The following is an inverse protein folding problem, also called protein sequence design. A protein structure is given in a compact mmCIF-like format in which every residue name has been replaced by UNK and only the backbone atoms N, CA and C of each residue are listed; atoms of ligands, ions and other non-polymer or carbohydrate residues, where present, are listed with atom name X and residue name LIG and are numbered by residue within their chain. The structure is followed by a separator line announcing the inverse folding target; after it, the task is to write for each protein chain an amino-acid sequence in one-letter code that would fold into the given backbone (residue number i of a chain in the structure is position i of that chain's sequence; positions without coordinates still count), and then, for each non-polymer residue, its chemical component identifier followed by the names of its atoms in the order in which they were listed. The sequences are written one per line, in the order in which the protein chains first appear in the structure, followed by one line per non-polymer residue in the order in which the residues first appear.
data_IF_506538752424
#
_entry.id   IF_506538752424
#
_cell.length_a   1.000
_cell.length_b   1.000
_cell.length_c   1.000
_cell.angle_alpha   90.00
_cell.angle_beta   90.00
_cell.angle_gamma   90.00
#
_symmetry.space_group_name_H-M   'P 1'
#
loop_
_entity.id
_entity.type
_entity.pdbx_description
1 polymer ?
#
# COMPACT_ATOMS: atom_id res chain seq x y z
N UNK A 1 52.38 -3.99 0.24
CA UNK A 1 53.18 -2.61 1.29
C UNK A 1 51.74 -1.08 0.99
N UNK A 2 51.27 -1.73 2.03
CA UNK A 2 50.37 -0.65 2.02
C UNK A 2 50.39 0.39 3.37
N UNK A 3 50.72 1.61 2.62
CA UNK A 3 50.36 3.33 4.02
C UNK A 3 49.21 3.20 3.82
N UNK A 4 49.15 3.39 5.48
CA UNK A 4 47.86 3.91 6.01
C UNK A 4 48.32 5.35 6.70
N UNK A 5 47.91 5.98 7.03
CA UNK A 5 48.33 6.90 7.39
C UNK A 5 47.69 7.67 8.92
N UNK A 6 47.92 7.49 10.19
CA UNK A 6 47.31 7.88 11.46
C UNK A 6 47.76 8.61 11.85
N UNK A 7 46.35 9.79 11.86
CA UNK A 7 46.26 11.22 12.57
C UNK A 7 45.52 11.05 13.90
N UNK A 8 46.42 11.30 14.06
CA UNK A 8 46.56 11.39 16.04
C UNK A 8 45.92 12.94 16.30
N UNK A 9 44.24 12.79 17.20
CA UNK A 9 44.55 14.14 17.31
C UNK A 9 44.55 14.17 19.14
N UNK A 10 45.13 15.11 19.21
CA UNK A 10 45.15 15.24 20.92
C UNK A 10 44.28 16.17 21.08
N UNK A 11 44.03 15.81 22.23
CA UNK A 11 42.87 16.98 23.43
C UNK A 11 43.51 16.29 24.80
N UNK A 12 44.17 17.75 25.25
CA UNK A 12 44.71 17.61 26.71
C UNK A 12 43.23 17.48 27.60
N UNK A 13 43.50 16.90 28.22
CA UNK A 13 42.47 16.60 29.94
C UNK A 13 42.55 15.05 30.96
N UNK A 14 43.00 15.59 31.91
CA UNK A 14 43.43 15.02 33.43
C UNK A 14 42.93 13.40 33.09
N UNK A 15 43.46 12.73 34.04
CA UNK A 15 43.46 11.57 35.07
C UNK A 15 43.16 10.41 34.79
N UNK A 16 44.08 9.60 35.02
CA UNK A 16 44.09 8.09 35.41
C UNK A 16 44.14 7.07 34.59
N UNK A 17 44.73 5.88 34.26
CA UNK A 17 44.76 4.95 33.78
C UNK A 17 43.95 3.58 34.20
N UNK A 18 43.13 2.54 33.21
CA UNK A 18 42.97 1.18 33.24
C UNK A 18 42.29 0.53 31.98
N UNK A 19 42.76 -0.67 31.80
CA UNK A 19 42.61 -1.86 31.08
C UNK A 19 41.60 -1.20 29.60
N UNK A 20 42.51 -1.66 29.10
CA UNK A 20 42.39 -1.63 27.34
C UNK A 20 41.42 -2.78 27.06
N UNK A 21 40.64 -1.97 26.40
CA UNK A 21 39.24 -3.07 25.50
C UNK A 21 39.68 -2.54 23.85
N UNK A 22 40.92 -3.63 23.36
CA UNK A 22 41.02 -3.68 21.78
C UNK A 22 39.60 -3.98 21.35
N UNK A 23 38.74 -3.08 21.10
CA UNK A 23 37.52 -3.36 20.00
C UNK A 23 38.41 -3.22 18.87
N UNK A 24 38.66 -4.19 18.03
CA UNK A 24 39.29 -4.47 16.47
C UNK A 24 37.85 -4.32 15.46
N UNK A 25 37.15 -3.52 15.13
CA UNK A 25 36.48 -3.44 14.38
C UNK A 25 37.09 -3.87 13.14
N UNK A 26 37.01 -5.02 12.92
CA UNK A 26 36.97 -5.40 11.29
C UNK A 26 35.91 -5.24 10.31
N UNK A 27 35.99 -4.15 9.91
CA UNK A 27 35.22 -3.83 8.44
C UNK A 27 35.34 -4.89 7.40
N UNK A 28 34.83 -5.51 7.86
CA UNK A 28 34.24 -6.85 6.63
C UNK A 28 33.60 -6.05 5.34
N UNK A 29 34.53 -5.73 4.51
CA UNK A 29 34.23 -5.11 3.17
C UNK A 29 33.14 -6.16 1.93
N UNK A 30 31.89 -6.68 3.23
CA UNK A 30 31.16 -7.39 2.34
C UNK A 30 30.09 -6.58 1.96
N UNK A 31 30.18 -6.28 0.66
CA UNK A 31 29.77 -5.27 -0.19
C UNK A 31 28.60 -4.56 0.38
N UNK A 32 27.95 -3.68 0.86
CA UNK A 32 26.93 -3.00 1.22
C UNK A 32 26.09 -2.64 -0.27
N UNK A 33 25.37 -4.08 -0.57
CA UNK A 33 24.18 -3.94 -1.87
C UNK A 33 23.27 -2.95 -1.34
N UNK A 34 23.31 -1.54 -1.51
CA UNK A 34 22.25 -0.64 -1.41
C UNK A 34 21.25 -1.59 -2.48
N UNK A 35 20.24 -2.35 -1.89
CA UNK A 35 19.05 -2.83 -2.06
C UNK A 35 18.20 -1.13 -3.08
N UNK A 36 18.44 -1.21 -4.19
CA UNK A 36 17.52 -0.28 -4.72
C UNK A 36 16.38 -0.32 -4.72
N UNK A 37 15.83 0.51 -3.67
CA UNK A 37 14.60 0.05 -3.58
C UNK A 37 13.24 0.35 -4.68
N UNK A 38 12.38 -0.58 -5.25
CA UNK A 38 11.08 -0.01 -6.17
C UNK A 38 11.07 1.20 -5.71
N UNK A 39 11.22 2.10 -6.51
CA UNK A 39 10.30 3.51 -6.34
C UNK A 39 8.83 2.99 -7.02
N UNK A 40 7.77 3.43 -6.12
CA UNK A 40 6.49 3.21 -7.13
C UNK A 40 5.85 4.78 -7.44
N UNK A 41 5.82 4.55 -8.71
CA UNK A 41 5.19 6.20 -9.40
C UNK A 41 4.13 6.38 -9.38
N UNK A 42 3.35 4.74 -9.14
CA UNK A 42 1.93 4.95 -9.67
C UNK A 42 1.03 4.59 -8.16
N UNK A 43 0.02 5.35 -8.22
CA UNK A 43 -0.88 5.20 -7.59
C UNK A 43 -2.61 4.82 -7.98
N UNK A 44 -3.05 4.42 -8.29
CA UNK A 44 -4.31 4.36 -8.29
C UNK A 44 -5.49 3.80 -7.56
N UNK A 45 -6.67 4.23 -7.80
CA UNK A 45 -7.86 4.29 -6.98
C UNK A 45 -8.73 2.80 -7.33
N UNK A 46 -9.30 2.24 -6.38
CA UNK A 46 -9.89 1.19 -6.27
C UNK A 46 -10.96 0.67 -7.83
N UNK A 47 -11.54 1.71 -7.93
CA UNK A 47 -12.28 2.19 -8.94
C UNK A 47 -11.33 1.23 -10.37
N UNK A 48 -10.57 2.18 -10.51
CA UNK A 48 -9.53 2.02 -11.78
C UNK A 48 -8.66 0.89 -12.18
N UNK A 49 -8.22 0.14 -10.48
CA UNK A 49 -7.64 -0.94 -11.15
C UNK A 49 -8.69 -2.02 -11.27
N UNK A 50 -10.28 -2.00 -10.25
CA UNK A 50 -11.49 -2.93 -10.79
C UNK A 50 -11.81 -3.17 -12.25
N UNK A 51 -11.74 -1.66 -13.26
CA UNK A 51 -12.17 -1.81 -15.03
C UNK A 51 -10.59 -2.05 -15.70
N UNK A 52 -9.59 -2.30 -15.25
CA UNK A 52 -8.66 -3.25 -15.61
C UNK A 52 -8.66 -4.25 -15.55
N UNK A 53 -9.23 -4.95 -14.30
CA UNK A 53 -9.15 -6.07 -14.24
C UNK A 53 -10.28 -6.82 -15.12
N UNK A 54 -11.24 -5.72 -14.83
CA UNK A 54 -12.57 -6.35 -15.99
C UNK A 54 -12.39 -6.11 -17.30
N UNK A 55 -11.67 -5.19 -17.66
CA UNK A 55 -11.30 -5.59 -18.99
C UNK A 55 -10.89 -6.60 -19.84
N UNK A 56 -9.63 -7.19 -18.76
CA UNK A 56 -8.92 -8.72 -19.32
C UNK A 56 -9.78 -9.75 -18.54
N UNK A 57 -11.23 -9.79 -18.51
CA UNK A 57 -12.35 -10.69 -18.45
C UNK A 57 -12.04 -11.19 -16.67
N UNK A 58 -11.55 -10.35 -15.67
CA UNK A 58 -11.35 -10.84 -14.23
C UNK A 58 -12.58 -10.56 -13.96
N UNK A 59 -13.75 -11.46 -13.00
CA UNK A 59 -14.92 -11.33 -12.52
C UNK A 59 -14.58 -10.24 -11.08
N UNK A 60 -14.90 -8.83 -11.09
CA UNK A 60 -15.05 -7.74 -10.31
C UNK A 60 -16.57 -7.57 -9.90
N UNK A 61 -16.91 -7.13 -8.63
CA UNK A 61 -18.30 -6.59 -8.53
C UNK A 61 -18.34 -5.50 -9.25
N UNK A 62 -19.87 -5.20 -9.67
CA UNK A 62 -20.27 -4.06 -10.39
C UNK A 62 -19.97 -2.88 -9.43
N UNK A 63 -19.76 -1.49 -9.66
CA UNK A 63 -19.56 -0.75 -8.60
C UNK A 63 -19.44 0.95 -10.18
N UNK A 64 -19.85 1.71 -9.59
CA UNK A 64 -20.15 2.98 -10.52
C UNK A 64 -19.45 4.07 -9.24
N UNK A 65 -18.74 5.33 -9.92
CA UNK A 65 -18.23 6.31 -9.40
C UNK A 65 -19.15 7.61 -9.05
N UNK A 66 -19.18 7.89 -7.79
CA UNK A 66 -19.83 9.17 -7.77
C UNK A 66 -19.09 10.46 -6.95
N UNK A 67 -19.33 11.54 -7.96
CA UNK A 67 -18.59 12.80 -6.60
C UNK A 67 -20.06 13.78 -6.10
N UNK A 68 -21.05 14.01 -6.45
CA UNK A 68 -22.07 14.10 -5.57
C UNK A 68 -23.02 12.97 -4.66
N UNK A 69 -23.92 13.39 -3.85
CA UNK A 69 -24.74 12.60 -3.13
C UNK A 69 -25.77 12.24 -4.07
N UNK A 70 -26.32 13.33 -4.45
CA UNK A 70 -27.18 12.81 -5.76
C UNK A 70 -26.82 11.60 -7.17
N UNK A 71 -26.12 11.71 -7.44
CA UNK A 71 -24.70 10.35 -8.57
C UNK A 71 -24.90 9.50 -7.45
N UNK A 72 -24.58 9.69 -6.21
CA UNK A 72 -24.43 8.19 -5.35
C UNK A 72 -25.87 7.51 -5.54
N UNK A 73 -27.05 8.69 -5.00
CA UNK A 73 -28.29 7.93 -5.36
C UNK A 73 -28.91 7.30 -6.69
N UNK A 74 -28.60 8.04 -7.93
CA UNK A 74 -28.40 7.48 -9.16
C UNK A 74 -27.59 5.87 -9.38
N UNK A 75 -26.65 6.12 -9.22
CA UNK A 75 -25.56 4.86 -9.39
C UNK A 75 -26.72 3.70 -8.23
N UNK A 76 -26.43 4.17 -6.94
CA UNK A 76 -27.54 3.08 -6.58
C UNK A 76 -28.73 2.33 -7.12
N UNK A 77 -29.76 3.49 -8.00
CA UNK A 77 -31.00 2.97 -8.51
C UNK A 77 -30.20 2.26 -9.72
N UNK A 78 -28.85 2.68 -10.29
CA UNK A 78 -29.04 1.67 -11.72
C UNK A 78 -28.26 0.29 -10.93
N UNK A 79 -27.49 0.37 -10.29
CA UNK A 79 -27.24 -0.64 -9.53
C UNK A 79 -28.66 -1.94 -9.46
N UNK A 80 -29.59 -1.55 -8.94
CA UNK A 80 -31.21 -1.99 -8.91
C UNK A 80 -30.87 -2.94 -7.83
N UNK A 81 -30.04 -3.10 -7.11
CA UNK A 81 -29.78 -3.90 -5.61
C UNK A 81 -30.51 -3.67 -4.44
N UNK A 82 -31.22 -4.27 -3.37
CA UNK A 82 -31.75 -3.90 -2.52
C UNK A 82 -30.68 -3.15 -1.26
N UNK A 83 -29.30 -3.64 -1.05
CA UNK A 83 -28.45 -2.92 -0.79
C UNK A 83 -27.25 -3.14 -1.18
N UNK A 84 -26.32 -2.16 -1.17
CA UNK A 84 -25.36 -1.32 -1.81
C UNK A 84 -24.20 -1.00 -0.72
N UNK A 85 -22.46 -1.17 -1.26
CA UNK A 85 -21.64 -0.53 -0.36
C UNK A 85 -21.10 0.91 -0.78
N UNK A 86 -21.59 1.67 -0.15
CA UNK A 86 -20.05 2.89 -0.40
C UNK A 86 -18.69 2.60 0.40
N UNK A 87 -17.98 2.94 -0.78
CA UNK A 87 -16.28 3.22 -0.34
C UNK A 87 -15.49 4.55 -0.67
N UNK A 88 -15.48 5.21 0.11
CA UNK A 88 -14.47 6.35 0.01
C UNK A 88 -13.28 6.40 -0.61
N UNK A 89 -13.34 7.39 -1.97
CA UNK A 89 -12.06 7.17 -2.55
C UNK A 89 -10.92 7.73 -2.31
N UNK A 90 -9.91 7.02 -1.35
CA UNK A 90 -8.75 7.77 -1.28
C UNK A 90 -7.75 6.76 -1.52
N UNK A 91 -6.47 7.11 -1.60
CA UNK A 91 -5.07 6.27 -2.29
C UNK A 91 -4.46 6.25 -0.86
N UNK A 92 -4.97 5.45 0.16
CA UNK A 92 -4.81 5.06 1.36
C UNK A 92 -5.47 3.83 1.75
N UNK A 93 -4.74 2.89 2.35
CA UNK A 93 -5.11 1.86 3.03
C UNK A 93 -6.28 2.08 4.46
N UNK A 94 -6.68 1.10 4.86
CA UNK A 94 -6.99 1.39 6.30
C UNK A 94 -8.77 1.96 5.89
N UNK A 95 -9.08 2.18 5.16
CA UNK A 95 -10.26 3.14 5.14
C UNK A 95 -11.78 2.60 5.75
N UNK A 96 -11.63 1.47 6.71
CA UNK A 96 -13.53 0.72 7.56
C UNK A 96 -12.71 1.56 8.61
N UNK A 97 -11.77 1.74 8.82
CA UNK A 97 -11.44 2.21 10.50
C UNK A 97 -11.49 3.48 10.72
N UNK A 98 -10.76 4.66 8.84
CA UNK A 98 -10.64 5.73 8.97
C UNK A 98 -11.78 6.78 9.77
N UNK A 99 -11.66 7.51 10.06
CA UNK A 99 -12.96 8.87 11.24
C UNK A 99 -12.59 9.81 9.92
N UNK A 100 -13.89 10.79 9.52
CA UNK A 100 -13.52 11.82 8.88
C UNK A 100 -14.06 13.26 9.70
N UNK A 101 -13.77 14.16 9.46
CA UNK A 101 -13.87 15.42 10.10
C UNK A 101 -15.14 15.97 10.53
N UNK A 102 -16.00 15.24 9.69
CA UNK A 102 -17.35 15.53 10.10
C UNK A 102 -17.87 14.23 11.06
N UNK A 103 -16.89 14.12 11.49
CA UNK A 103 -17.15 12.65 13.03
C UNK A 103 -18.10 12.07 12.24
N UNK A 104 -17.83 11.53 10.95
CA UNK A 104 -18.15 10.25 10.66
C UNK A 104 -17.32 8.76 10.39
N UNK A 105 -17.82 7.78 11.20
CA UNK A 105 -16.66 6.42 11.02
C UNK A 105 -16.61 5.32 9.87
N UNK A 106 -15.49 5.31 9.59
CA UNK A 106 -15.66 4.71 8.51
C UNK A 106 -15.84 4.93 7.07
N UNK A 107 -14.74 4.65 5.85
CA UNK A 107 -14.72 4.89 4.63
C UNK A 107 -15.01 4.33 4.05
N UNK A 108 -15.97 3.08 4.47
CA UNK A 108 -16.47 2.02 3.78
C UNK A 108 -18.21 1.47 4.62
N UNK A 109 -19.06 1.40 4.21
CA UNK A 109 -20.50 1.61 5.00
C UNK A 109 -21.38 0.99 3.80
N UNK A 110 -22.15 0.46 4.56
CA UNK A 110 -22.98 -0.67 3.80
C UNK A 110 -24.73 0.50 4.02
N UNK A 111 -25.12 0.41 2.86
CA UNK A 111 -26.47 1.40 2.73
C UNK A 111 -27.53 -0.13 2.32
N UNK A 112 -28.84 0.48 2.96
CA UNK A 112 -29.75 -0.67 2.68
C UNK A 112 -31.14 0.62 1.92
N UNK A 113 -30.80 1.16 1.09
CA UNK A 113 -31.62 2.34 0.24
C UNK A 113 -30.97 3.18 -0.68
N UNK A 114 -31.61 3.57 -1.96
CA UNK A 114 -31.02 4.29 -2.63
C UNK A 114 -30.94 5.40 -1.41
N UNK A 115 -32.05 5.83 -1.38
CA UNK A 115 -32.34 7.41 0.13
C UNK A 115 -31.36 7.50 0.95
N UNK A 116 -30.96 6.28 1.71
CA UNK A 116 -29.67 6.22 2.32
C UNK A 116 -28.48 7.06 1.81
N UNK A 117 -28.20 6.32 0.50
CA UNK A 117 -26.54 6.88 -0.03
C UNK A 117 -26.83 7.91 -0.25
N UNK A 118 -27.98 8.82 -0.61
CA UNK A 118 -28.28 10.64 -1.39
C UNK A 118 -27.92 11.37 0.65
N UNK A 119 -27.93 10.40 1.72
CA UNK A 119 -27.70 11.05 3.16
C UNK A 119 -26.02 11.16 2.95
N UNK A 120 -25.26 10.43 2.41
CA UNK A 120 -23.83 10.63 3.07
C UNK A 120 -23.62 11.80 2.95
N UNK A 121 -22.22 12.05 3.56
CA UNK A 121 -21.16 13.47 3.23
C UNK A 121 -20.42 12.66 1.65
N UNK A 122 -19.98 13.16 1.15
CA UNK A 122 -18.73 12.85 -0.06
C UNK A 122 -17.18 13.30 0.59
N UNK A 123 -16.56 12.60 0.25
CA UNK A 123 -15.06 13.48 0.52
C UNK A 123 -14.35 14.01 -0.83
N UNK A 124 -14.39 13.66 -1.89
CA UNK A 124 -14.54 14.18 -2.98
C UNK A 124 -15.28 12.93 -4.02
N UNK A 125 -14.82 11.53 -4.31
CA UNK A 125 -15.59 10.65 -4.51
C UNK A 125 -15.86 9.46 -3.78
N UNK A 126 -16.60 9.02 -4.25
CA UNK A 126 -17.50 7.35 -3.80
C UNK A 126 -17.16 6.32 -4.43
N UNK A 127 -16.96 5.05 -4.61
CA UNK A 127 -17.65 4.15 -5.41
C UNK A 127 -18.35 3.49 -4.18
N UNK A 128 -19.58 3.45 -5.50
CA UNK A 128 -20.98 2.75 -4.71
C UNK A 128 -20.94 1.30 -5.87
N UNK A 129 -20.96 0.14 -4.79
CA UNK A 129 -20.80 -1.29 -5.60
C UNK A 129 -21.82 -1.80 -4.99
N UNK A 130 -22.03 -2.91 -5.94
CA UNK A 130 -23.18 -3.86 -5.34
C UNK A 130 -22.20 -4.59 -4.31
N UNK A 131 -23.58 -5.06 -3.26
CA UNK A 131 -23.06 -5.96 -2.25
C UNK A 131 -22.35 -7.53 -2.54
N UNK A 132 -21.41 -7.65 -2.03
CA UNK A 132 -21.37 -9.48 -2.22
C UNK A 132 -21.05 -9.65 -0.93
N UNK A 133 -21.77 -11.01 -0.32
CA UNK A 133 -21.42 -11.94 0.63
C UNK A 133 -20.78 -13.28 0.36
N UNK A 134 -19.73 -13.05 0.70
CA UNK A 134 -18.45 -14.01 0.92
C UNK A 134 -18.45 -14.73 1.44
N UNK A 135 -18.30 -16.18 1.26
CA UNK A 135 -18.32 -17.22 2.13
C UNK A 135 -17.07 -17.24 2.93
N UNK A 136 -15.76 -16.97 2.30
CA UNK A 136 -14.27 -16.96 2.45
C UNK A 136 -13.66 -15.89 2.04
N UNK A 137 -12.85 -15.71 2.79
CA UNK A 137 -12.12 -14.55 2.07
C UNK A 137 -10.46 -14.69 1.98
N UNK A 138 -9.91 -14.71 0.79
CA UNK A 138 -8.50 -15.07 0.31
C UNK A 138 -7.65 -13.56 0.19
N UNK A 139 -5.85 -13.56 0.31
CA UNK A 139 -5.19 -12.62 0.30
C UNK A 139 -4.86 -13.86 -0.39
N UNK A 140 -4.37 -12.64 -2.41
CA UNK A 140 -3.56 -13.48 -3.25
C UNK A 140 -2.49 -12.40 -4.04
N UNK A 141 -1.48 -12.27 -4.69
CA UNK A 141 -0.57 -11.15 -4.81
C UNK A 141 0.06 -12.01 -6.17
N UNK A 142 0.51 -11.28 -6.88
CA UNK A 142 0.92 -11.59 -8.19
C UNK A 142 2.16 -10.69 -7.84
N UNK A 143 3.65 -10.90 -7.77
CA UNK A 143 4.52 -10.21 -8.20
C UNK A 143 5.79 -10.69 -8.89
N UNK A 144 6.59 -9.60 -8.90
CA UNK A 144 7.51 -9.80 -9.90
C UNK A 144 9.02 -10.14 -8.63
N UNK A 145 9.13 -11.81 -8.79
CA UNK A 145 10.06 -12.18 -7.95
C UNK A 145 11.52 -11.60 -8.24
N UNK A 146 12.52 -11.00 -7.43
CA UNK A 146 13.68 -10.27 -8.15
C UNK A 146 14.51 -11.41 -7.52
N UNK A 147 14.65 -12.02 -6.55
CA UNK A 147 15.68 -13.04 -6.47
C UNK A 147 16.04 -14.43 -6.53
N UNK A 148 15.27 -14.38 -8.30
CA UNK A 148 14.95 -15.60 -9.25
C UNK A 148 16.02 -16.05 -10.22
N UNK A 149 16.55 -14.97 -10.43
CA UNK A 149 17.26 -14.34 -11.65
C UNK A 149 18.68 -14.72 -11.02
N UNK A 150 19.03 -15.08 -10.17
CA UNK A 150 20.70 -15.93 -9.86
C UNK A 150 20.53 -17.09 -10.34
N UNK A 151 19.81 -18.18 -10.14
CA UNK A 151 20.23 -19.52 -10.26
C UNK A 151 19.61 -20.14 -11.34
N UNK A 152 19.35 -19.13 -12.56
CA UNK A 152 19.31 -19.65 -14.06
C UNK A 152 21.18 -19.51 -14.57
N UNK A 153 21.55 -18.44 -14.71
CA UNK A 153 22.52 -18.38 -14.81
C UNK A 153 24.20 -19.17 -14.35
N UNK A 154 23.91 -19.83 -13.69
CA UNK A 154 24.91 -20.96 -13.43
C UNK A 154 24.76 -22.47 -13.61
N UNK A 155 23.36 -22.88 -14.01
CA UNK A 155 23.58 -23.99 -14.54
C UNK A 155 23.20 -24.50 -15.52
N UNK A 156 23.27 -23.57 -16.95
CA UNK A 156 23.84 -22.89 -18.29
C UNK A 156 25.14 -23.05 -18.28
N UNK A 157 26.03 -23.89 -18.18
CA UNK A 157 27.61 -24.19 -18.82
C UNK A 157 27.44 -23.54 -20.17
N UNK A 158 27.12 -22.64 -20.94
CA UNK A 158 27.82 -22.44 -22.13
C UNK A 158 28.69 -21.37 -21.94
#
# INVERSE_FOLDING_TARGET
MFYGQLVSITTLGNHRPRMALRVAFWINNHGLRVQQQQQKNLSLHEYMSMELLQEDGVSVPKGYVAKSPDEAYAMAKKLGSKDVVIKAQVLSGGRGKGTFESGLKGGVKVVFSSEEAKKGRICNQVLVCERKYPRRDYHFAITMERSFQDWWGSDLGL
#
